data_IF_595029673461
#
_entry.id   IF_595029673461
#
_cell.length_a   1.000
_cell.length_b   1.000
_cell.length_c   1.000
_cell.angle_alpha   90.00
_cell.angle_beta   90.00
_cell.angle_gamma   90.00
#
_symmetry.space_group_name_H-M   'P 1'
#
loop_
_entity.id
_entity.type
_entity.pdbx_description
1 polymer ?
#
# COMPACT_ATOMS: atom_id res chain seq x y z
N UNK A 1 22.80 5.73 37.29
CA UNK A 1 21.25 5.40 36.57
C UNK A 1 20.99 6.35 35.66
N UNK A 2 20.89 6.23 34.11
CA UNK A 2 20.51 6.67 33.40
C UNK A 2 19.30 7.70 33.50
N UNK A 3 18.74 8.78 33.56
CA UNK A 3 17.76 9.50 33.32
C UNK A 3 17.06 9.57 32.30
N UNK A 4 15.69 8.69 32.60
CA UNK A 4 14.95 8.23 31.79
C UNK A 4 14.39 9.62 30.58
N UNK A 5 14.83 10.59 31.16
CA UNK A 5 14.26 11.97 30.27
C UNK A 5 15.67 12.27 29.14
N UNK A 6 16.90 12.41 29.35
CA UNK A 6 18.27 11.95 28.92
C UNK A 6 18.20 10.97 28.07
N UNK A 7 17.62 9.68 28.13
CA UNK A 7 17.51 9.05 26.95
C UNK A 7 16.62 8.95 25.75
N UNK A 8 15.59 9.46 26.26
CA UNK A 8 14.38 9.91 25.51
C UNK A 8 14.86 11.08 24.33
N UNK A 9 15.52 11.81 24.98
CA UNK A 9 15.99 13.36 24.40
C UNK A 9 17.06 13.02 23.47
N UNK A 10 18.59 12.25 23.50
CA UNK A 10 19.06 11.54 23.09
C UNK A 10 18.42 10.93 21.82
N UNK A 11 17.38 10.13 21.76
CA UNK A 11 16.63 9.53 21.01
C UNK A 11 15.58 9.92 20.00
N UNK A 12 15.10 11.33 20.45
CA UNK A 12 14.50 12.09 19.43
C UNK A 12 15.15 13.33 18.85
N UNK A 13 16.82 13.22 19.33
CA UNK A 13 17.56 13.89 18.73
C UNK A 13 18.05 12.99 17.34
N UNK A 14 18.34 12.14 17.43
CA UNK A 14 18.57 10.75 16.74
C UNK A 14 17.40 10.70 15.69
N UNK A 15 16.46 10.84 16.25
CA UNK A 15 15.13 10.62 14.99
C UNK A 15 15.12 11.73 14.23
N UNK A 16 15.21 12.91 14.71
CA UNK A 16 14.83 14.30 14.08
C UNK A 16 16.24 14.21 13.02
N UNK A 17 17.25 13.55 12.95
CA UNK A 17 18.51 13.66 12.18
C UNK A 17 17.99 13.09 10.95
N UNK A 18 17.23 11.65 11.06
CA UNK A 18 17.53 10.29 10.15
C UNK A 18 15.68 10.46 9.60
N UNK A 19 14.78 11.56 10.06
CA UNK A 19 13.27 11.01 9.36
C UNK A 19 13.29 11.51 8.00
N UNK A 20 13.91 13.09 7.57
CA UNK A 20 13.54 13.49 6.07
C UNK A 20 14.30 12.19 5.52
N UNK A 21 15.14 11.37 5.28
CA UNK A 21 15.96 10.31 4.44
C UNK A 21 14.92 8.82 4.84
N UNK A 22 14.23 8.78 5.46
CA UNK A 22 13.55 7.45 5.46
C UNK A 22 11.88 7.29 5.61
N UNK A 23 11.71 6.48 4.49
CA UNK A 23 10.34 6.15 4.21
C UNK A 23 9.44 5.37 5.79
N UNK A 24 7.94 5.63 5.08
CA UNK A 24 6.99 4.90 6.10
C UNK A 24 7.76 3.81 6.85
N UNK A 25 7.83 2.51 5.93
CA UNK A 25 8.50 1.31 6.53
C UNK A 25 9.81 1.24 7.25
N UNK A 26 10.53 2.04 6.92
CA UNK A 26 11.99 2.44 6.87
C UNK A 26 11.99 3.10 8.47
N UNK A 27 11.00 4.11 8.99
CA UNK A 27 10.84 4.49 9.71
C UNK A 27 10.07 3.72 11.05
N UNK A 28 9.02 2.62 10.93
CA UNK A 28 8.39 1.91 11.35
C UNK A 28 9.76 1.02 12.16
N UNK A 29 10.27 0.55 11.42
CA UNK A 29 11.20 -0.32 11.12
C UNK A 29 12.84 0.16 12.46
N UNK A 30 12.92 0.90 12.44
CA UNK A 30 14.06 2.01 13.32
C UNK A 30 13.60 2.10 14.18
N UNK A 31 12.14 2.53 14.15
CA UNK A 31 11.19 2.97 15.61
C UNK A 31 11.38 1.28 16.58
N UNK A 32 11.03 0.35 16.04
CA UNK A 32 11.02 -0.99 16.55
C UNK A 32 12.45 -1.49 17.10
N UNK A 33 13.72 -1.65 16.12
CA UNK A 33 14.94 -2.06 16.46
C UNK A 33 14.92 -0.70 17.83
N UNK A 34 15.05 0.47 17.96
CA UNK A 34 15.23 1.59 19.33
C UNK A 34 14.62 1.00 20.26
N UNK A 35 13.41 0.46 19.97
CA UNK A 35 12.43 -0.30 21.50
C UNK A 35 12.94 -1.04 21.83
N UNK A 36 13.42 -2.06 21.07
CA UNK A 36 13.78 -3.60 21.59
C UNK A 36 15.04 -3.09 22.23
N UNK A 37 16.37 -2.51 21.58
CA UNK A 37 17.48 -2.32 22.33
C UNK A 37 17.47 -1.43 23.72
N UNK A 38 16.73 -0.68 23.60
CA UNK A 38 16.23 0.08 25.07
C UNK A 38 15.98 -0.78 26.12
N UNK A 39 14.77 -1.90 25.56
CA UNK A 39 14.28 -3.07 26.32
C UNK A 39 12.96 -2.32 27.55
N UNK A 40 13.37 -2.76 28.69
CA UNK A 40 11.59 -2.90 29.49
C UNK A 40 10.97 -1.15 29.43
N UNK A 41 10.08 -0.68 28.77
CA UNK A 41 9.55 0.44 28.44
C UNK A 41 9.96 1.05 27.35
N UNK A 42 10.77 0.75 26.47
CA UNK A 42 11.42 1.01 25.43
C UNK A 42 10.74 1.25 24.63
N UNK A 43 9.51 0.78 23.92
CA UNK A 43 8.22 1.42 23.26
C UNK A 43 7.64 2.55 23.47
N UNK A 44 7.20 2.62 24.76
CA UNK A 44 6.66 3.44 25.46
C UNK A 44 7.78 5.02 25.31
N UNK A 45 8.91 4.95 25.52
CA UNK A 45 10.14 5.96 25.00
C UNK A 45 9.97 6.92 23.87
N UNK A 46 10.40 5.50 22.77
CA UNK A 46 10.59 5.63 21.63
C UNK A 46 9.09 6.30 20.78
N UNK A 47 7.73 6.00 21.59
CA UNK A 47 6.94 6.59 21.24
C UNK A 47 6.70 8.11 21.74
N UNK A 48 7.63 8.62 22.93
CA UNK A 48 7.68 9.74 23.45
C UNK A 48 8.48 10.40 22.87
N UNK A 49 9.16 9.90 22.23
CA UNK A 49 10.65 10.91 21.57
C UNK A 49 10.10 11.01 20.16
N UNK A 50 9.51 9.72 19.29
CA UNK A 50 9.22 9.92 17.99
C UNK A 50 7.99 10.43 17.76
N UNK A 51 6.57 10.56 18.62
CA UNK A 51 5.29 10.53 18.44
C UNK A 51 4.71 9.64 17.34
N UNK A 52 5.59 8.64 17.24
CA UNK A 52 4.91 7.52 16.61
C UNK A 52 3.88 6.25 17.56
N UNK A 53 2.46 6.18 16.77
CA UNK A 53 1.92 5.35 17.19
C UNK A 53 2.59 4.06 18.05
N UNK A 54 2.11 3.50 19.00
CA UNK A 54 2.46 2.19 19.79
C UNK A 54 2.03 0.81 18.90
N UNK A 55 1.16 0.74 17.96
CA UNK A 55 0.93 -0.16 17.33
C UNK A 55 2.21 0.00 16.29
N UNK A 56 2.30 0.60 15.53
CA UNK A 56 3.34 1.09 14.80
C UNK A 56 4.61 0.61 15.02
N UNK A 57 5.33 1.28 16.31
CA UNK A 57 6.26 0.54 16.90
C UNK A 57 6.23 -0.62 17.00
N UNK A 58 5.31 -1.14 17.47
CA UNK A 58 5.36 -2.76 17.89
C UNK A 58 5.43 -3.60 16.22
N UNK A 59 4.23 -3.19 15.40
CA UNK A 59 5.00 -3.86 14.33
C UNK A 59 6.50 -3.57 13.52
N UNK A 60 6.97 -2.62 13.75
CA UNK A 60 8.01 -2.40 13.22
C UNK A 60 8.96 -3.44 13.69
N UNK A 61 8.83 -3.46 15.25
CA UNK A 61 9.92 -4.76 16.42
C UNK A 61 9.52 -5.70 15.88
N UNK A 62 8.35 -6.31 15.20
CA UNK A 62 8.04 -7.41 14.49
C UNK A 62 8.51 -7.69 13.23
N UNK A 63 8.19 -6.57 12.57
CA UNK A 63 9.14 -6.61 11.00
C UNK A 63 10.58 -6.45 11.37
N UNK A 64 11.54 -5.93 12.02
CA UNK A 64 12.52 -5.91 12.11
C UNK A 64 13.21 -7.35 12.58
N UNK A 65 12.33 -7.95 13.44
CA UNK A 65 13.30 -9.49 14.23
C UNK A 65 12.50 -10.60 13.00
N UNK A 66 11.85 -10.23 12.16
CA UNK A 66 11.48 -10.84 10.69
C UNK A 66 12.59 -10.97 9.82
N UNK A 67 13.26 -11.84 9.46
CA UNK A 67 14.65 -12.31 8.17
C UNK A 67 13.90 -11.45 6.75
N UNK A 68 12.85 -10.92 7.00
CA UNK A 68 12.07 -10.90 5.06
C UNK A 68 12.93 -9.97 4.75
N UNK A 69 13.06 -10.25 3.41
CA UNK A 69 14.18 -9.74 2.51
C UNK A 69 13.49 -8.22 2.14
N UNK A 70 14.30 -7.13 2.02
CA UNK A 70 14.07 -6.21 1.51
C UNK A 70 13.80 -6.19 0.07
N UNK A 71 12.03 -6.27 0.30
CA UNK A 71 11.02 -6.33 -1.03
C UNK A 71 10.93 -4.93 -1.21
N UNK A 72 11.49 -4.42 -2.67
CA UNK A 72 11.43 -3.48 -3.64
C UNK A 72 10.14 -2.77 -2.89
N UNK A 73 9.07 -3.41 -3.36
CA UNK A 73 7.49 -2.76 -3.33
C UNK A 73 7.07 -2.94 -1.94
N UNK A 74 7.02 -1.16 -1.28
CA UNK A 74 6.12 -1.12 -0.20
C UNK A 74 5.10 -1.61 -0.20
N UNK A 75 4.22 -1.98 -0.87
CA UNK A 75 2.89 -3.31 -0.77
C UNK A 75 3.34 -4.35 -0.81
N UNK A 76 2.90 -5.14 0.24
CA UNK A 76 2.44 -6.65 -0.27
C UNK A 76 2.25 -6.98 -1.13
N UNK A 77 2.64 -7.84 -1.94
CA UNK A 77 2.01 -8.56 -3.29
C UNK A 77 0.22 -9.22 -2.74
N UNK A 78 -0.50 -8.48 -3.80
CA UNK A 78 -1.87 -8.52 -3.70
C UNK A 78 -2.62 -7.53 -2.79
N UNK A 79 -1.62 -6.69 -2.01
CA UNK A 79 -1.88 -5.29 -1.85
C UNK A 79 -2.49 -4.39 -2.16
N UNK A 80 -3.71 -4.28 -2.58
CA UNK A 80 -4.24 -3.65 -3.71
C UNK A 80 -5.68 -3.76 -4.08
N UNK A 81 -6.61 -2.50 -4.55
CA UNK A 81 -7.99 -3.17 -5.17
C UNK A 81 -7.52 -4.71 -6.23
N UNK A 82 -8.11 -5.39 -6.07
CA UNK A 82 -8.12 -6.71 -7.18
C UNK A 82 -8.55 -6.02 -8.76
N UNK A 83 -8.23 -6.51 -9.86
CA UNK A 83 -8.74 -5.80 -10.58
C UNK A 83 -10.23 -6.38 -11.14
N UNK A 84 -10.31 -5.51 -11.85
CA UNK A 84 -11.75 -5.67 -12.21
C UNK A 84 -12.20 -7.19 -13.54
N UNK A 85 -10.86 -7.72 -14.01
CA UNK A 85 -11.38 -9.08 -14.61
C UNK A 85 -10.86 -9.64 -13.26
N UNK A 86 -10.33 -9.53 -12.41
CA UNK A 86 -10.17 -10.95 -11.27
C UNK A 86 -11.19 -11.11 -10.43
N UNK A 87 -12.06 -9.88 -10.51
CA UNK A 87 -13.31 -9.69 -9.66
C UNK A 87 -14.88 -10.32 -10.20
N UNK A 88 -14.42 -9.73 -11.84
CA UNK A 88 -15.56 -10.09 -12.64
C UNK A 88 -14.91 -10.35 -14.05
N UNK A 89 -15.28 -12.28 -13.66
CA UNK A 89 -14.62 -13.03 -14.86
C UNK A 89 -15.44 -12.90 -15.91
N UNK A 90 -15.19 -12.95 -17.27
CA UNK A 90 -15.74 -12.88 -18.60
C UNK A 90 -15.98 -11.45 -18.91
N UNK A 91 -15.54 -10.17 -18.30
CA UNK A 91 -15.13 -9.03 -18.38
C UNK A 91 -14.67 -8.87 -19.33
N UNK A 92 -13.79 -9.31 -20.14
CA UNK A 92 -13.02 -8.90 -21.13
C UNK A 92 -14.03 -9.33 -22.60
N UNK A 93 -14.86 -10.33 -22.78
CA UNK A 93 -15.82 -10.71 -22.94
C UNK A 93 -17.04 -10.24 -23.39
N UNK A 94 -17.62 -9.44 -21.95
CA UNK A 94 -18.98 -8.52 -22.12
C UNK A 94 -18.44 -6.98 -23.09
N UNK A 95 -17.07 -6.85 -22.92
CA UNK A 95 -16.71 -5.49 -23.10
C UNK A 95 -16.87 -5.63 -24.94
N UNK A 96 -16.36 -6.58 -25.37
CA UNK A 96 -16.20 -6.75 -26.60
C UNK A 96 -17.65 -7.03 -27.13
N UNK A 97 -18.78 -7.79 -26.67
CA UNK A 97 -19.91 -8.18 -26.84
C UNK A 97 -21.12 -6.89 -27.64
N UNK A 98 -20.56 -5.74 -26.09
CA UNK A 98 -20.84 -4.18 -26.22
C UNK A 98 -20.58 -2.96 -26.76
N UNK A 99 -19.08 -3.32 -27.34
CA UNK A 99 -18.57 -2.75 -28.46
C UNK A 99 -18.15 -3.52 -29.88
N UNK A 100 -18.59 -4.65 -30.09
CA UNK A 100 -18.41 -5.23 -31.67
C UNK A 100 -19.41 -4.75 -32.21
N UNK A 101 -20.84 -4.78 -32.07
CA UNK A 101 -22.15 -4.52 -32.70
C UNK A 101 -21.61 -2.25 -33.11
N UNK A 102 -20.72 -2.36 -32.76
CA UNK A 102 -20.63 -0.63 -32.92
C UNK A 102 -19.04 -0.17 -33.01
N UNK A 103 -18.23 -1.45 -33.28
CA UNK A 103 -16.62 -1.27 -33.68
C UNK A 103 -16.55 -1.10 -35.65
N UNK A 104 -16.24 -0.23 -35.85
CA UNK A 104 -16.13 0.05 -37.69
C UNK A 104 -14.46 0.37 -37.46
N UNK A 105 -13.54 -0.91 -38.28
CA UNK A 105 -12.75 -1.28 -38.51
C UNK A 105 -12.00 -2.92 -38.79
N UNK A 106 -10.31 -3.40 -39.14
CA UNK A 106 -10.35 -4.05 -38.75
C UNK A 106 -10.28 -5.05 -37.79
N UNK A 107 -11.20 -6.17 -37.14
CA UNK A 107 -11.18 -6.61 -36.24
C UNK A 107 -9.98 -7.23 -35.83
N UNK A 108 -8.60 -7.17 -36.72
CA UNK A 108 -7.26 -7.59 -35.99
C UNK A 108 -6.72 -6.49 -35.29
N UNK A 109 -7.12 -5.36 -35.15
CA UNK A 109 -6.31 -4.31 -34.41
C UNK A 109 -6.47 -4.29 -33.25
N UNK A 110 -5.42 -3.97 -32.48
CA UNK A 110 -5.43 -3.96 -30.76
C UNK A 110 -6.26 -2.74 -30.30
N UNK A 111 -6.75 -1.89 -30.55
CA UNK A 111 -7.12 -0.58 -30.92
C UNK A 111 -8.54 -0.64 -31.37
N UNK A 112 -9.62 -0.84 -30.14
CA UNK A 112 -11.17 -0.73 -31.23
C UNK A 112 -11.66 0.04 -30.67
N UNK A 113 -12.27 1.15 -31.73
CA UNK A 113 -12.88 2.69 -31.13
C UNK A 113 -14.29 2.14 -31.57
N UNK A 114 -15.35 2.55 -30.94
CA UNK A 114 -16.63 2.90 -31.18
C UNK A 114 -17.55 4.40 -30.85
N UNK A 115 -18.73 4.45 -31.90
CA UNK A 115 -19.13 5.69 -32.17
C UNK A 115 -19.82 6.29 -30.99
N UNK A 116 -20.50 5.48 -30.01
CA UNK A 116 -20.89 5.75 -29.24
C UNK A 116 -20.41 5.92 -27.78
N UNK A 117 -20.92 7.11 -26.88
CA UNK A 117 -20.65 7.58 -25.49
C UNK A 117 -20.83 6.22 -24.57
N UNK A 118 -19.57 6.49 -23.66
CA UNK A 118 -19.56 5.53 -22.38
C UNK A 118 -21.68 5.42 -21.36
N UNK A 119 -22.38 6.58 -21.57
CA UNK A 119 -23.47 6.44 -21.32
C UNK A 119 -24.47 5.63 -22.19
N UNK A 120 -24.50 6.15 -23.66
CA UNK A 120 -25.08 5.54 -24.54
C UNK A 120 -25.15 3.54 -24.27
N UNK A 121 -23.42 3.07 -24.28
CA UNK A 121 -23.17 1.90 -23.83
C UNK A 121 -24.04 1.14 -22.60
N UNK A 122 -24.00 2.12 -21.34
CA UNK A 122 -24.43 1.57 -20.52
C UNK A 122 -26.32 1.62 -20.50
N UNK A 123 -26.83 2.44 -21.29
CA UNK A 123 -28.14 2.34 -21.31
C UNK A 123 -28.42 1.17 -22.27
N UNK A 124 -27.78 0.50 -22.86
CA UNK A 124 -27.52 -0.43 -23.83
C UNK A 124 -28.40 -1.94 -22.93
N UNK A 125 -29.80 -1.84 -23.62
CA UNK A 125 -30.70 -3.13 -22.99
C UNK A 125 -30.44 -4.30 -23.36
N UNK A 126 -29.23 -4.79 -23.77
CA UNK A 126 -28.52 -6.16 -23.76
C UNK A 126 -27.69 -6.61 -22.97
N UNK A 127 -27.04 -5.53 -21.88
CA UNK A 127 -26.18 -5.78 -20.88
C UNK A 127 -26.97 -6.09 -19.57
N UNK A 128 -27.72 -5.61 -19.34
CA UNK A 128 -28.75 -6.14 -18.09
C UNK A 128 -29.17 -7.67 -17.72
N UNK A 129 -28.96 -8.29 -18.62
CA UNK A 129 -29.33 -9.93 -18.94
C UNK A 129 -28.41 -10.94 -18.67
N UNK A 130 -27.47 -10.71 -17.31
CA UNK A 130 -27.21 -12.06 -16.60
C UNK A 130 -26.49 -11.66 -15.50
#
# INVERSE_FOLDING_TARGET
MENWNTTRDKLRIKWLQIYPYLDERSRRIWAGIEAQQTGRGGKTLVQAATGMDWKTIEKGSQEASSKGALEPRLRRKGGGRKSLQATLPGLSQRLEDLIEPHTKGDPVRPLRWTSKSTYKLLNNKNFDKN
#
